data_IF_159974833591
#
_entry.id   IF_159974833591
#
_cell.length_a   1.000
_cell.length_b   1.000
_cell.length_c   1.000
_cell.angle_alpha   90.00
_cell.angle_beta   90.00
_cell.angle_gamma   90.00
#
_symmetry.space_group_name_H-M   'P 1'
#
loop_
_entity.id
_entity.type
_entity.pdbx_description
1 polymer ?
#
# COMPACT_ATOMS: atom_id res chain seq x y z
N UNK A 1 23.86 -2.02 10.56
CA UNK A 1 24.58 -1.21 9.38
C UNK A 1 23.71 0.31 9.69
N UNK A 2 24.22 1.41 9.34
CA UNK A 2 23.53 2.36 10.36
C UNK A 2 22.43 3.06 8.88
N UNK A 3 21.63 2.72 9.68
CA UNK A 3 20.13 3.39 8.97
C UNK A 3 20.44 5.11 8.66
N UNK A 4 19.88 5.55 6.94
CA UNK A 4 20.03 7.03 6.47
C UNK A 4 19.53 7.82 7.20
N UNK A 5 19.88 9.03 7.67
CA UNK A 5 19.68 10.31 8.55
C UNK A 5 18.12 10.63 8.30
N UNK A 6 18.00 10.66 6.74
CA UNK A 6 16.08 11.08 6.83
C UNK A 6 14.91 10.05 6.99
N UNK A 7 15.80 8.47 7.14
CA UNK A 7 14.92 7.03 7.08
C UNK A 7 14.24 7.27 8.80
N UNK A 8 15.54 7.58 9.84
CA UNK A 8 15.97 7.51 11.00
C UNK A 8 14.67 8.57 11.65
N UNK A 9 14.93 10.15 10.84
CA UNK A 9 13.66 10.52 11.38
C UNK A 9 12.03 10.39 10.74
N UNK A 10 11.57 10.17 9.90
CA UNK A 10 10.63 9.23 9.18
C UNK A 10 10.15 8.46 10.40
N UNK A 11 11.28 7.41 10.77
CA UNK A 11 10.74 6.20 11.96
C UNK A 11 10.66 6.83 13.66
N UNK A 12 11.09 7.60 13.38
CA UNK A 12 11.61 8.98 14.91
C UNK A 12 10.11 8.96 15.23
N UNK A 13 9.09 9.90 14.23
CA UNK A 13 8.15 10.51 13.60
C UNK A 13 7.27 9.23 13.89
N UNK A 14 7.36 8.09 12.67
CA UNK A 14 6.30 7.65 13.50
C UNK A 14 6.09 6.89 14.56
N UNK A 15 7.10 6.46 14.82
CA UNK A 15 7.41 5.45 16.32
C UNK A 15 6.94 6.85 17.91
N UNK A 16 6.50 7.86 17.61
CA UNK A 16 5.85 8.55 18.14
C UNK A 16 4.50 8.75 18.29
N UNK A 17 3.83 8.17 17.21
CA UNK A 17 2.20 7.93 17.58
C UNK A 17 1.87 7.62 18.88
N UNK A 18 1.04 8.39 19.00
CA UNK A 18 0.29 8.18 20.00
C UNK A 18 -0.46 6.75 20.17
N UNK A 19 -0.61 5.78 20.32
CA UNK A 19 -1.19 4.29 20.38
C UNK A 19 -0.53 3.46 21.15
N UNK A 20 -1.31 2.25 21.24
CA UNK A 20 -0.90 0.78 21.41
C UNK A 20 0.04 0.41 19.74
N UNK A 21 0.69 -0.22 20.50
CA UNK A 21 1.67 -1.07 19.31
C UNK A 21 1.49 -1.81 17.85
N UNK A 22 0.31 -2.49 18.69
CA UNK A 22 -0.37 -3.32 18.05
C UNK A 22 -1.54 -2.14 17.61
N UNK A 23 -2.38 -1.03 17.53
CA UNK A 23 -3.67 -0.68 16.60
C UNK A 23 -2.25 0.08 16.19
N UNK A 24 -0.85 1.06 15.96
CA UNK A 24 -0.32 1.32 15.22
C UNK A 24 0.35 0.24 13.68
N UNK A 25 0.75 -0.41 14.42
CA UNK A 25 0.97 -1.90 13.40
C UNK A 25 -0.09 -2.47 12.23
N UNK A 26 -1.54 -2.45 13.15
CA UNK A 26 -2.78 -2.73 12.36
C UNK A 26 -2.97 -1.64 10.90
N UNK A 27 -2.85 -0.45 12.40
CA UNK A 27 -2.97 0.59 11.05
C UNK A 27 -1.98 0.88 9.66
N UNK A 28 -1.04 0.54 10.27
CA UNK A 28 0.30 0.50 8.75
C UNK A 28 0.08 -0.68 8.09
N UNK A 29 -0.51 -1.86 8.40
CA UNK A 29 -0.98 -2.84 7.61
C UNK A 29 -1.68 -3.08 6.52
N UNK A 30 -2.93 -2.23 7.24
CA UNK A 30 -3.80 -1.47 6.46
C UNK A 30 -3.74 -0.62 5.27
N UNK A 31 -2.97 0.55 5.80
CA UNK A 31 -2.00 1.24 5.02
C UNK A 31 -1.27 0.74 3.79
N UNK A 32 -0.64 -0.27 4.32
CA UNK A 32 0.21 -0.97 2.75
C UNK A 32 -0.77 -1.74 2.10
N UNK A 33 -1.79 -2.31 2.83
CA UNK A 33 -2.35 -3.79 2.07
C UNK A 33 -3.10 -2.76 0.90
N UNK A 34 -3.89 -1.39 1.11
CA UNK A 34 -4.75 -0.31 0.48
C UNK A 34 -3.74 0.51 -0.57
N UNK A 35 -2.30 0.60 0.03
CA UNK A 35 -1.11 1.16 -0.83
C UNK A 35 -0.51 0.42 -2.12
N UNK A 36 -0.79 -0.67 -1.70
CA UNK A 36 -0.45 -1.96 -2.40
C UNK A 36 -1.77 -2.30 -3.60
N UNK A 37 -2.93 -1.80 -3.13
CA UNK A 37 -3.65 -2.15 -4.09
C UNK A 37 -3.91 -0.83 -5.39
N UNK A 38 -4.03 -0.92 -6.38
CA UNK A 38 -3.81 0.23 -7.56
C UNK A 38 -4.98 1.04 -7.43
N UNK A 39 -5.13 1.45 -6.34
CA UNK A 39 -6.54 2.52 -6.32
C UNK A 39 -6.47 3.83 -5.69
N UNK A 40 -5.19 4.39 -6.56
CA UNK A 40 -5.36 5.86 -7.07
C UNK A 40 -6.37 6.83 -7.55
N UNK A 41 -6.91 7.43 -6.82
CA UNK A 41 -5.88 8.53 -5.90
C UNK A 41 -7.15 8.22 -4.49
N UNK A 42 -7.74 7.37 -4.24
CA UNK A 42 -8.56 6.98 -3.47
C UNK A 42 -8.04 5.90 -1.91
N UNK A 43 -6.92 5.67 -2.46
CA UNK A 43 -5.93 4.54 -1.28
C UNK A 43 -6.17 5.80 -0.02
N UNK A 44 -5.85 6.69 0.14
CA UNK A 44 -5.73 7.69 1.40
C UNK A 44 -7.14 7.69 1.92
N UNK A 45 -8.20 7.82 0.92
CA UNK A 45 -9.74 7.96 1.69
C UNK A 45 -10.48 6.63 2.22
N UNK A 46 -9.86 5.39 1.08
CA UNK A 46 -10.04 4.27 1.80
C UNK A 46 -9.12 3.70 2.76
N UNK A 47 -7.95 4.18 3.08
CA UNK A 47 -7.20 3.97 4.64
C UNK A 47 -7.80 4.40 5.37
N UNK A 48 -8.19 6.02 5.38
CA UNK A 48 -9.18 6.53 6.35
C UNK A 48 -9.98 6.09 6.71
N UNK A 49 -10.95 5.75 5.90
CA UNK A 49 -12.56 5.06 5.97
C UNK A 49 -12.17 3.43 6.70
N UNK A 50 -11.17 2.42 6.37
CA UNK A 50 -10.56 1.22 7.10
C UNK A 50 -10.05 1.39 8.56
N UNK A 51 -9.17 2.37 8.83
CA UNK A 51 -8.63 2.66 10.17
C UNK A 51 -9.44 3.48 11.11
N UNK A 52 -10.21 4.28 10.72
CA UNK A 52 -10.98 4.13 11.43
C UNK A 52 -12.34 3.62 11.45
N UNK A 53 -12.77 2.56 10.80
CA UNK A 53 -13.93 1.57 10.75
C UNK A 53 -13.17 0.21 12.18
N UNK A 54 -11.84 0.19 12.33
CA UNK A 54 -11.09 -0.68 12.94
C UNK A 54 -10.64 -0.09 14.07
N UNK A 55 -10.97 1.05 14.32
CA UNK A 55 -10.53 2.01 15.23
C UNK A 55 -9.13 2.12 15.81
N UNK A 56 -8.25 2.16 15.18
CA UNK A 56 -6.90 2.17 14.75
C UNK A 56 -6.07 2.90 14.63
N UNK A 57 -5.17 3.42 14.38
CA UNK A 57 -4.43 4.95 14.22
C UNK A 57 -4.71 5.14 13.41
N UNK A 58 -5.32 6.06 12.59
CA UNK A 58 -5.45 6.64 10.61
C UNK A 58 -4.11 6.94 10.66
N UNK A 59 -3.32 7.68 11.16
CA UNK A 59 -2.33 8.66 11.01
C UNK A 59 -0.87 7.07 10.52
N UNK A 60 -1.00 6.43 10.97
CA UNK A 60 -0.03 5.16 11.24
C UNK A 60 -0.20 4.41 9.48
N UNK A 61 -1.52 4.49 9.32
CA UNK A 61 -2.12 3.85 7.85
C UNK A 61 -1.78 4.42 7.00
N UNK A 62 -2.27 5.76 6.50
CA UNK A 62 -1.33 7.09 5.83
C UNK A 62 0.20 7.15 5.73
N UNK A 63 0.56 7.27 6.63
CA UNK A 63 1.77 6.85 6.11
C UNK A 63 2.55 6.02 5.81
N UNK A 64 2.06 4.67 6.42
CA UNK A 64 2.45 3.17 5.29
C UNK A 64 1.60 3.93 3.96
N UNK A 65 0.66 4.08 3.89
CA UNK A 65 0.06 4.05 2.17
C UNK A 65 0.93 5.06 1.43
N UNK A 66 1.23 6.40 2.27
CA UNK A 66 2.32 7.61 1.30
C UNK A 66 3.94 7.07 1.38
N UNK A 67 4.59 5.73 1.66
CA UNK A 67 5.47 5.05 1.40
C UNK A 67 5.19 4.16 0.80
N UNK A 68 4.00 3.71 0.25
CA UNK A 68 3.99 2.27 -0.81
C UNK A 68 3.17 3.40 -2.61
N UNK A 69 2.84 4.56 -1.66
CA UNK A 69 2.72 5.48 -3.02
C UNK A 69 3.84 6.14 -3.33
N UNK A 70 4.95 6.15 -3.07
CA UNK A 70 6.25 6.60 -3.67
C UNK A 70 6.31 6.37 -5.20
N UNK A 71 6.56 7.12 -5.93
CA UNK A 71 7.29 6.71 -7.31
C UNK A 71 8.57 5.57 -7.37
N UNK A 72 9.11 5.76 -6.96
CA UNK A 72 10.18 4.45 -6.88
C UNK A 72 9.31 2.84 -6.13
N UNK A 73 8.53 3.11 -4.90
CA UNK A 73 7.78 1.97 -4.73
C UNK A 73 6.86 1.41 -5.53
N UNK A 74 6.27 2.38 -6.12
CA UNK A 74 5.17 2.35 -6.91
C UNK A 74 5.17 1.42 -8.48
N UNK A 75 6.45 1.69 -9.23
CA UNK A 75 6.94 1.18 -10.39
C UNK A 75 6.73 -0.59 -10.35
N UNK A 76 7.88 -1.03 -9.62
CA UNK A 76 7.87 -2.98 -8.81
C UNK A 76 6.37 -3.10 -8.92
N UNK A 77 5.83 -2.00 -7.79
CA UNK A 77 4.47 -2.76 -7.49
C UNK A 77 3.53 -3.29 -8.29
N UNK A 78 3.42 -2.16 -9.43
CA UNK A 78 2.44 -1.93 -10.21
C UNK A 78 3.52 -3.13 -11.54
N UNK A 79 4.27 -3.23 -11.64
CA UNK A 79 4.56 -4.40 -12.77
C UNK A 79 4.67 -5.93 -11.95
N UNK A 80 4.27 -5.80 -10.82
CA UNK A 80 4.29 -7.11 -9.90
C UNK A 80 2.79 -7.44 -10.26
N UNK A 81 1.99 -6.27 -9.77
CA UNK A 81 0.87 -6.57 -9.58
C UNK A 81 -0.24 -7.06 -11.56
N UNK A 82 0.34 -6.46 -12.55
CA UNK A 82 0.08 -6.62 -13.84
C UNK A 82 1.05 -8.31 -14.17
N UNK A 83 1.59 -8.50 -13.84
CA UNK A 83 2.43 -9.84 -14.06
C UNK A 83 1.46 -11.09 -13.11
N UNK A 84 1.25 -10.89 -12.13
CA UNK A 84 0.38 -11.86 -10.85
C UNK A 84 -0.89 -11.25 -11.80
N UNK A 85 -1.37 -10.75 -11.69
CA UNK A 85 -2.89 -10.68 -12.32
C UNK A 85 -3.13 -10.93 -13.80
N UNK A 86 -2.02 -10.93 -14.68
CA UNK A 86 -2.10 -11.63 -16.08
C UNK A 86 -1.80 -13.44 -15.87
N UNK A 87 -1.13 -13.32 -14.84
CA UNK A 87 -1.06 -14.91 -14.31
C UNK A 87 -2.60 -15.40 -14.24
N UNK A 88 -3.74 -14.85 -13.50
CA UNK A 88 -4.60 -15.52 -12.91
C UNK A 88 -5.40 -14.85 -14.00
N UNK A 89 -5.54 -14.09 -14.74
CA UNK A 89 -6.18 -13.80 -15.64
C UNK A 89 -5.91 -13.85 -16.96
N UNK A 90 -5.73 -14.81 -17.20
CA UNK A 90 -4.66 -15.06 -18.74
C UNK A 90 -5.96 -14.12 -20.01
N UNK A 91 -5.02 -13.24 -20.72
CA UNK A 91 -5.71 -13.02 -21.96
C UNK A 91 -6.78 -11.67 -21.83
N UNK A 92 -7.36 -11.34 -20.48
CA UNK A 92 -8.13 -10.19 -20.44
C UNK A 92 -7.37 -8.82 -20.74
N UNK A 93 -5.74 -8.85 -20.12
CA UNK A 93 -4.72 -7.09 -20.36
C UNK A 93 -3.40 -7.36 -21.29
N UNK A 94 -3.99 -8.54 -22.43
CA UNK A 94 -3.05 -8.84 -23.19
C UNK A 94 -2.58 -7.62 -24.28
N UNK A 95 -0.78 -7.73 -24.61
CA UNK A 95 -0.61 -7.00 -25.57
C UNK A 95 -1.32 -6.68 -26.69
N UNK A 96 -1.61 -7.97 -27.38
CA UNK A 96 -2.21 -7.83 -28.45
C UNK A 96 -3.68 -6.98 -28.52
N UNK A 97 -4.37 -6.97 -27.17
CA UNK A 97 -5.51 -6.36 -27.44
C UNK A 97 -5.69 -4.94 -26.71
N UNK A 98 -4.74 -4.43 -26.58
CA UNK A 98 -3.84 -2.70 -26.52
C UNK A 98 -3.97 -2.29 -28.09
N UNK A 99 -3.16 -3.69 -28.55
CA UNK A 99 -2.87 -3.16 -29.85
C UNK A 99 -3.78 -2.69 -30.92
N UNK A 100 -5.24 -3.88 -30.59
CA UNK A 100 -6.42 -3.71 -31.53
C UNK A 100 -7.21 -2.78 -31.22
N UNK A 101 -6.94 -2.29 -29.86
CA UNK A 101 -8.02 -0.66 -29.46
C UNK A 101 -7.18 0.33 -29.83
N UNK A 102 -5.54 0.29 -30.20
CA UNK A 102 -5.10 1.31 -30.74
C UNK A 102 -5.64 1.37 -32.26
N UNK A 103 -5.10 0.45 -32.83
CA UNK A 103 -5.97 0.31 -34.03
C UNK A 103 -7.01 0.78 -34.65
N UNK A 104 -8.42 0.52 -33.70
CA UNK A 104 -9.99 0.47 -34.20
C UNK A 104 -10.17 2.02 -33.61
N UNK A 105 -9.33 2.82 -32.34
CA UNK A 105 -9.37 4.04 -32.03
C UNK A 105 -9.08 4.63 -33.09
N UNK A 106 -7.07 4.56 -34.11
CA UNK A 106 -6.95 5.06 -35.17
C UNK A 106 -7.68 5.31 -35.97
N UNK A 107 -8.78 4.22 -36.30
CA UNK A 107 -9.65 4.14 -37.32
C UNK A 107 -10.70 4.57 -37.72
N UNK A 108 -11.46 4.52 -36.69
CA UNK A 108 -12.93 4.51 -36.44
C UNK A 108 -13.02 5.88 -35.56
N UNK A 109 -12.56 6.03 -34.49
CA UNK A 109 -12.10 7.18 -33.98
C UNK A 109 -12.29 6.94 -32.07
N UNK A 110 -12.95 7.65 -31.40
CA UNK A 110 -12.96 7.24 -29.89
C UNK A 110 -14.30 6.87 -29.76
N UNK A 111 -15.26 7.86 -30.23
CA UNK A 111 -16.61 7.52 -30.48
C UNK A 111 -17.35 6.67 -30.53
N UNK A 112 -16.61 5.99 -31.21
CA UNK A 112 -17.70 4.87 -31.89
C UNK A 112 -16.89 3.84 -31.23
N UNK A 113 -15.80 3.56 -30.56
CA UNK A 113 -15.02 2.70 -30.02
C UNK A 113 -15.25 2.49 -28.04
N UNK A 114 -16.46 3.60 -27.89
CA UNK A 114 -16.23 3.67 -26.25
C UNK A 114 -16.28 2.24 -25.23
N UNK A 115 -17.31 1.77 -26.22
CA UNK A 115 -17.62 0.12 -25.77
C UNK A 115 -16.26 -0.73 -25.40
N UNK A 116 -15.36 -0.48 -26.46
CA UNK A 116 -14.36 -1.36 -26.18
C UNK A 116 -13.59 -0.67 -25.74
N UNK A 117 -13.33 0.75 -25.37
CA UNK A 117 -12.29 1.11 -24.10
C UNK A 117 -12.85 1.46 -22.78
N UNK A 118 -14.22 1.31 -22.61
CA UNK A 118 -14.93 0.74 -21.31
C UNK A 118 -14.78 -0.63 -20.93
N UNK A 119 -14.50 -1.98 -21.89
CA UNK A 119 -14.72 -3.20 -21.81
C UNK A 119 -12.63 -3.45 -21.36
N UNK A 120 -12.07 -2.88 -22.12
CA UNK A 120 -10.94 -2.68 -21.59
C UNK A 120 -10.32 -2.48 -20.17
N UNK A 121 -10.89 -1.07 -19.81
CA UNK A 121 -10.76 0.03 -18.61
C UNK A 121 -11.42 -1.40 -17.70
N UNK A 122 -12.76 -1.86 -17.57
CA UNK A 122 -12.99 -2.90 -16.45
C UNK A 122 -11.74 -4.07 -16.16
N UNK A 123 -11.53 -4.34 -17.44
CA UNK A 123 -11.09 -5.77 -17.27
C UNK A 123 -9.33 -5.38 -17.06
N UNK A 124 -8.75 -3.73 -17.42
CA UNK A 124 -7.54 -3.84 -16.51
C UNK A 124 -7.86 -3.23 -14.66
N UNK A 125 -9.07 -2.71 -14.82
CA UNK A 125 -8.97 -2.65 -13.28
C UNK A 125 -9.10 -4.28 -12.56
N UNK A 126 -10.30 -5.08 -13.21
CA UNK A 126 -10.18 -6.64 -12.15
C UNK A 126 -9.02 -7.34 -12.42
N UNK A 127 -7.59 -7.31 -13.58
CA UNK A 127 -6.92 -7.43 -13.20
C UNK A 127 -6.04 -7.22 -12.80
N UNK A 128 -5.58 -5.99 -12.30
CA UNK A 128 -5.21 -4.80 -11.13
C UNK A 128 -5.48 -5.49 -10.01
N UNK A 129 -7.07 -5.12 -9.72
CA UNK A 129 -7.29 -5.66 -8.10
C UNK A 129 -7.15 -7.05 -8.21
N UNK A 130 -7.32 -8.00 -8.97
CA UNK A 130 -7.03 -9.41 -7.97
C UNK A 130 -4.99 -9.45 -7.99
N UNK A 131 -4.34 -8.66 -9.23
CA UNK A 131 -3.08 -9.00 -8.41
C UNK A 131 -2.69 -8.03 -7.81
N UNK A 132 -3.65 -6.94 -7.41
CA UNK A 132 -3.03 -6.00 -6.60
C UNK A 132 -3.47 -6.61 -4.56
N UNK A 133 -4.56 -7.37 -4.91
CA UNK A 133 -5.06 -8.61 -3.68
C UNK A 133 -4.19 -8.94 -3.01
N UNK A 134 -3.57 -10.28 -4.26
CA UNK A 134 -2.39 -11.34 -4.33
C UNK A 134 -1.13 -10.35 -3.30
N UNK A 135 -0.95 -9.25 -4.42
CA UNK A 135 0.27 -8.70 -3.13
C UNK A 135 -0.06 -7.81 -2.21
N UNK A 136 -1.17 -7.54 -1.62
CA UNK A 136 -1.47 -6.81 -0.68
C UNK A 136 -1.53 -7.55 0.33
N UNK A 137 -1.98 -8.54 0.76
CA UNK A 137 -1.67 -9.91 1.64
C UNK A 137 -0.35 -9.97 2.30
N UNK A 138 0.51 -10.59 1.56
CA UNK A 138 1.82 -10.24 1.85
C UNK A 138 2.66 -9.59 2.55
N UNK A 139 2.17 -8.43 1.34
CA UNK A 139 2.74 -6.91 1.66
C UNK A 139 1.97 -6.51 2.88
N UNK A 140 1.32 -6.47 3.24
CA UNK A 140 0.58 -5.91 4.37
C UNK A 140 0.77 -6.69 5.62
N UNK A 141 0.97 -8.09 5.34
CA UNK A 141 1.40 -9.02 6.61
C UNK A 141 3.39 -8.40 6.82
N UNK A 142 4.08 -8.30 5.67
CA UNK A 142 5.23 -7.64 5.99
C UNK A 142 5.73 -6.23 6.75
N UNK A 143 4.62 -5.84 6.18
CA UNK A 143 4.41 -4.31 7.17
C UNK A 143 4.38 -4.50 8.57
N UNK A 144 3.16 -4.95 9.08
CA UNK A 144 2.55 -5.50 10.09
C UNK A 144 3.66 -6.17 11.00
N UNK A 145 4.39 -6.90 10.40
CA UNK A 145 5.60 -7.66 11.26
C UNK A 145 6.75 -6.60 11.63
N UNK A 146 6.90 -5.87 10.56
CA UNK A 146 8.17 -4.67 10.64
C UNK A 146 8.28 -3.56 11.34
N UNK A 147 6.60 -3.51 11.49
CA UNK A 147 6.03 -2.29 12.23
C UNK A 147 5.94 -2.55 13.28
N UNK A 148 5.60 -3.87 14.06
CA UNK A 148 5.20 -4.36 15.06
C UNK A 148 6.23 -4.33 16.13
N UNK A 149 7.51 -4.85 15.24
CA UNK A 149 8.76 -5.03 16.04
C UNK A 149 9.39 -3.93 16.40
N UNK A 150 9.17 -2.72 15.40
CA UNK A 150 9.87 -1.44 15.52
C UNK A 150 9.49 -0.92 16.85
N UNK A 151 8.07 -1.21 16.53
CA UNK A 151 6.73 -0.14 18.03
C UNK A 151 7.22 -0.68 19.48
N UNK A 152 7.62 -2.41 19.33
CA UNK A 152 7.70 -3.29 20.39
C UNK A 152 9.52 -2.28 20.96
N UNK A 153 10.21 -2.78 20.24
CA UNK A 153 11.44 -2.68 20.99
C UNK A 153 11.85 -0.61 20.84
N UNK A 154 10.82 0.03 20.79
CA UNK A 154 10.94 1.41 20.80
C UNK A 154 10.30 1.58 22.51
N UNK A 155 8.80 0.98 22.68
CA UNK A 155 8.10 1.00 23.72
C UNK A 155 8.81 0.66 24.89
N UNK A 156 9.60 -1.20 24.35
CA UNK A 156 10.91 -1.41 25.81
C UNK A 156 12.01 -0.62 26.23
N UNK A 157 12.45 -0.05 25.04
CA UNK A 157 13.49 1.05 25.44
C UNK A 157 13.17 2.43 26.11
N UNK A 158 11.88 2.83 25.95
CA UNK A 158 11.48 4.20 27.00
C UNK A 158 10.91 3.25 28.18
N UNK A 159 10.42 2.13 28.69
CA UNK A 159 10.46 1.40 30.01
C UNK A 159 11.27 1.50 30.71
N UNK A 160 12.40 0.91 29.69
CA UNK A 160 13.96 0.95 30.91
C UNK A 160 13.87 2.01 31.13
N UNK A 161 13.87 3.49 30.63
CA UNK A 161 14.77 4.66 31.09
C UNK A 161 13.26 5.29 32.09
N UNK A 162 12.35 4.50 32.19
CA UNK A 162 11.57 5.67 33.08
C UNK A 162 12.11 4.50 34.75
N UNK A 163 12.37 3.01 34.09
CA UNK A 163 12.46 2.25 35.95
C UNK A 163 14.20 3.06 36.16
N UNK A 164 14.94 3.61 35.37
CA UNK A 164 16.28 3.81 35.72
C UNK A 164 16.52 5.30 36.11
N UNK A 165 15.17 5.91 36.26
CA UNK A 165 15.21 7.37 36.52
C UNK A 165 14.66 6.93 38.08
N UNK A 166 13.75 6.05 38.23
CA UNK A 166 12.91 6.10 39.80
C UNK A 166 13.83 5.21 40.69
N UNK A 167 15.09 4.70 40.21
CA UNK A 167 16.16 4.09 41.22
C UNK A 167 16.93 4.82 41.82
N UNK A 168 17.02 6.31 40.81
CA UNK A 168 18.15 7.47 41.77
C UNK A 168 17.67 8.63 42.55
N UNK A 169 16.21 8.03 42.75
CA UNK A 169 15.77 9.03 44.03
C UNK A 169 15.36 8.24 45.37
#
# INVERSE_FOLDING_TARGET
MPVPRPLRYYLLRFLRLRGSPRSIALGAAIGAAIGIAPTLPLNNVLTLFFTLLLRVNPVAGILAATVYSNPLTFFPQYYLSWKIGDFFLPHRLGWERIQTLIAHVRENGMLDNLHLIQQLGWDAILVMLSGGMVLAVPGGMFTYVVVHRLTLKFHEKRRSKHLLNEHHR
#
